data_IF_242663391998
#
_entry.id   IF_242663391998
#
_cell.length_a   1.000
_cell.length_b   1.000
_cell.length_c   1.000
_cell.angle_alpha   90.00
_cell.angle_beta   90.00
_cell.angle_gamma   90.00
#
_symmetry.space_group_name_H-M   'P 1'
#
loop_
_entity.id
_entity.type
_entity.pdbx_description
1 polymer ?
#
# COMPACT_ATOMS: atom_id res chain seq x y z
N UNK A 1 7.90 55.82 28.51
CA UNK A 1 6.19 55.09 28.38
C UNK A 1 6.22 53.89 27.36
N UNK A 2 6.53 53.11 28.39
CA UNK A 2 6.38 51.78 27.45
C UNK A 2 4.82 51.68 27.04
N UNK A 3 4.62 51.34 26.00
CA UNK A 3 3.18 50.87 25.01
C UNK A 3 2.39 49.68 25.93
N UNK A 4 1.49 49.84 26.43
CA UNK A 4 0.12 49.06 26.87
C UNK A 4 -0.62 48.67 26.14
N UNK A 5 -0.06 48.07 25.26
CA UNK A 5 -0.89 47.13 24.10
C UNK A 5 -0.87 46.04 24.71
N UNK A 6 -1.82 45.66 25.98
CA UNK A 6 -2.09 44.37 26.28
C UNK A 6 -2.94 43.65 25.94
N UNK A 7 -2.65 43.11 24.36
CA UNK A 7 -3.69 42.18 23.58
C UNK A 7 -3.12 41.00 24.63
N UNK A 8 -4.16 40.32 24.98
CA UNK A 8 -3.93 38.67 25.26
C UNK A 8 -3.53 37.78 23.62
N UNK A 9 -2.69 36.68 24.09
CA UNK A 9 -1.71 36.22 23.03
C UNK A 9 -3.71 34.96 22.48
N UNK A 10 -3.45 34.94 21.24
CA UNK A 10 -5.04 34.69 20.60
C UNK A 10 -4.71 33.35 21.31
N UNK A 11 -6.27 32.81 21.62
CA UNK A 11 -6.55 31.52 22.01
C UNK A 11 -6.02 30.39 20.31
N UNK A 12 -5.17 29.54 20.77
CA UNK A 12 -5.02 28.26 20.32
C UNK A 12 -6.19 27.05 19.81
N UNK A 13 -6.11 26.28 19.08
CA UNK A 13 -6.48 25.27 18.72
C UNK A 13 -5.36 23.89 18.89
N UNK A 14 -6.16 22.82 19.98
CA UNK A 14 -5.11 21.98 20.04
C UNK A 14 -5.05 21.18 19.10
N UNK A 15 -5.98 20.65 18.39
CA UNK A 15 -5.88 19.80 16.96
C UNK A 15 -5.47 20.49 16.04
N UNK A 16 -4.89 21.92 15.49
CA UNK A 16 -4.40 22.48 14.45
C UNK A 16 -2.62 22.44 15.13
N UNK A 17 -2.37 22.67 16.37
CA UNK A 17 -0.77 22.44 17.03
C UNK A 17 -0.27 21.05 16.98
N UNK A 18 -1.45 19.96 16.86
CA UNK A 18 -1.01 18.68 16.75
C UNK A 18 -0.90 18.64 15.33
N UNK A 19 -1.45 18.93 14.71
CA UNK A 19 -1.07 18.86 13.00
C UNK A 19 0.49 19.54 12.31
N UNK A 20 0.48 20.52 13.32
CA UNK A 20 1.40 21.29 12.94
C UNK A 20 3.27 21.14 14.01
N UNK A 21 2.75 20.94 14.49
CA UNK A 21 3.61 19.96 15.55
C UNK A 21 3.79 18.43 16.08
N UNK A 22 3.69 17.47 15.68
CA UNK A 22 2.96 16.01 15.32
C UNK A 22 4.63 15.74 16.71
N UNK A 23 4.04 14.74 17.60
CA UNK A 23 5.04 13.65 18.46
C UNK A 23 6.43 13.42 17.31
N UNK A 24 7.44 13.49 18.07
CA UNK A 24 8.76 12.74 17.69
C UNK A 24 8.35 11.30 17.17
N UNK A 25 8.65 10.45 16.27
CA UNK A 25 8.86 9.38 15.98
C UNK A 25 9.75 8.86 16.09
N UNK A 26 10.27 8.00 16.57
CA UNK A 26 11.68 7.22 17.05
C UNK A 26 11.83 6.07 15.69
N UNK A 27 13.10 6.01 14.99
CA UNK A 27 12.64 4.78 14.69
C UNK A 27 13.25 3.50 14.92
N UNK A 28 12.79 2.53 14.13
CA UNK A 28 12.76 1.46 14.96
C UNK A 28 14.49 1.14 15.48
N UNK A 29 15.21 1.33 14.50
CA UNK A 29 16.83 1.25 14.43
C UNK A 29 17.27 1.97 15.76
N UNK A 30 16.59 2.94 16.08
CA UNK A 30 16.66 4.10 17.45
C UNK A 30 16.43 3.00 18.66
N UNK A 31 15.06 2.21 18.08
CA UNK A 31 14.12 1.72 19.87
C UNK A 31 14.83 0.27 19.86
N UNK A 32 15.86 0.04 18.83
CA UNK A 32 16.67 -1.60 18.95
C UNK A 32 18.10 -0.57 19.98
N UNK A 33 18.35 -0.05 19.82
CA UNK A 33 19.36 1.12 20.55
C UNK A 33 19.17 0.70 21.74
N UNK A 34 17.53 1.10 22.14
CA UNK A 34 17.07 0.84 23.59
C UNK A 34 17.58 -0.21 24.28
N UNK A 35 18.20 -1.62 24.21
CA UNK A 35 18.29 -2.82 24.97
C UNK A 35 19.24 -2.44 25.82
N UNK A 36 18.60 -1.98 26.76
CA UNK A 36 19.75 -2.16 28.50
C UNK A 36 20.19 -3.57 28.66
N UNK A 37 20.60 -3.85 28.13
CA UNK A 37 21.46 -5.05 28.01
C UNK A 37 22.57 -4.94 29.10
N UNK A 38 23.06 -3.97 28.97
CA UNK A 38 24.79 -3.84 29.48
C UNK A 38 24.76 -2.50 30.48
N UNK A 39 23.69 -1.70 30.49
CA UNK A 39 23.12 -0.55 31.41
C UNK A 39 21.87 -0.16 31.84
N UNK A 40 22.02 0.49 33.16
CA UNK A 40 20.41 0.29 33.39
C UNK A 40 19.79 2.04 32.82
N UNK A 41 18.47 2.11 33.00
CA UNK A 41 18.37 3.18 32.39
C UNK A 41 18.68 4.85 33.03
N UNK A 42 18.98 4.57 34.42
CA UNK A 42 18.91 5.68 35.08
C UNK A 42 20.25 6.01 34.56
N UNK A 43 21.88 4.75 34.26
CA UNK A 43 22.91 5.43 34.06
C UNK A 43 22.46 6.05 32.34
N UNK A 44 22.13 5.42 31.63
CA UNK A 44 21.74 6.51 30.46
C UNK A 44 21.11 7.43 30.22
N UNK A 45 20.59 8.38 31.08
CA UNK A 45 19.90 9.09 31.16
C UNK A 45 21.12 10.24 31.99
N UNK A 46 21.47 9.70 32.77
CA UNK A 46 22.63 10.55 33.58
C UNK A 46 23.68 10.68 32.54
N UNK A 47 24.34 10.07 31.53
CA UNK A 47 24.90 10.33 30.68
C UNK A 47 24.88 11.75 29.80
N UNK A 48 23.48 11.86 29.71
CA UNK A 48 22.52 12.80 29.18
C UNK A 48 22.58 14.03 30.00
N UNK A 49 22.39 13.86 31.32
CA UNK A 49 22.01 14.81 32.39
C UNK A 49 23.50 15.37 32.51
N UNK A 50 24.68 14.64 32.57
CA UNK A 50 25.84 15.40 32.59
C UNK A 50 26.45 16.13 31.73
N UNK A 51 26.37 15.58 30.02
CA UNK A 51 26.35 16.32 29.15
C UNK A 51 25.45 17.78 29.14
N UNK A 52 24.10 18.14 29.27
CA UNK A 52 23.39 19.03 29.79
C UNK A 52 23.92 19.58 30.57
N UNK A 53 24.34 19.71 32.23
CA UNK A 53 24.77 20.62 32.76
C UNK A 53 25.93 20.98 32.77
N UNK A 54 26.82 20.45 31.79
CA UNK A 54 28.48 20.60 30.96
C UNK A 54 28.11 22.08 30.43
N UNK A 55 27.19 22.01 29.26
CA UNK A 55 27.09 22.76 28.21
C UNK A 55 26.18 23.44 28.94
N UNK A 56 25.25 23.55 29.89
CA UNK A 56 24.81 25.18 30.39
C UNK A 56 25.15 25.61 31.14
N UNK A 57 26.89 25.01 32.20
CA UNK A 57 27.33 25.68 32.52
C UNK A 57 28.50 26.44 32.06
N UNK A 58 29.05 26.33 30.82
CA UNK A 58 29.98 26.48 29.77
C UNK A 58 29.13 27.77 28.83
N UNK A 59 28.03 27.58 29.33
CA UNK A 59 26.89 28.52 28.12
C UNK A 59 27.08 28.25 26.76
N UNK A 60 27.13 27.04 26.59
CA UNK A 60 27.90 26.75 25.33
C UNK A 60 26.24 26.20 24.39
N UNK A 61 25.94 26.89 23.49
CA UNK A 61 24.36 26.87 22.65
C UNK A 61 24.59 25.05 21.84
N UNK A 62 26.39 25.36 21.10
CA UNK A 62 26.30 24.13 20.66
C UNK A 62 26.06 22.51 21.18
N UNK A 63 26.96 22.40 21.99
CA UNK A 63 26.94 21.61 22.99
C UNK A 63 25.59 21.49 23.81
N UNK A 64 24.51 21.91 23.82
CA UNK A 64 23.51 22.03 24.59
C UNK A 64 22.22 21.04 23.01
N UNK A 65 22.53 21.65 22.22
CA UNK A 65 22.06 21.63 21.03
C UNK A 65 21.39 19.94 20.72
N UNK A 66 23.26 19.78 20.98
CA UNK A 66 23.87 18.13 20.80
C UNK A 66 23.15 16.82 21.45
N UNK A 67 22.36 17.65 23.01
CA UNK A 67 21.71 17.10 24.30
C UNK A 67 20.09 16.99 23.22
N UNK A 68 19.94 17.20 22.39
CA UNK A 68 18.21 17.63 21.99
C UNK A 68 18.21 16.53 20.43
N UNK A 69 17.32 16.08 20.41
CA UNK A 69 16.75 15.37 18.93
C UNK A 69 17.40 16.22 18.35
N UNK A 70 17.74 16.09 17.05
CA UNK A 70 17.98 17.05 15.90
C UNK A 70 16.93 17.56 14.97
N UNK A 71 16.19 16.56 14.82
CA UNK A 71 14.86 16.78 14.49
C UNK A 71 13.58 17.41 14.84
N UNK A 72 13.55 16.97 16.00
CA UNK A 72 12.57 17.73 17.20
C UNK A 72 12.74 17.27 18.61
N UNK A 73 12.42 18.48 19.05
CA UNK A 73 12.69 18.37 20.87
C UNK A 73 11.57 19.07 21.55
N UNK A 74 11.09 18.77 22.69
CA UNK A 74 10.86 19.93 23.58
C UNK A 74 10.74 19.59 24.41
N UNK A 75 10.75 21.62 25.37
CA UNK A 75 11.25 21.39 26.53
C UNK A 75 10.33 22.65 27.17
N UNK A 76 9.77 22.07 28.14
CA UNK A 76 8.57 22.53 29.10
C UNK A 76 9.04 22.68 30.85
N UNK A 77 9.47 23.93 30.69
CA UNK A 77 9.73 24.67 32.38
C UNK A 77 8.76 25.07 32.86
N UNK A 78 8.36 24.68 34.29
CA UNK A 78 7.05 24.78 35.24
C UNK A 78 7.48 25.67 36.13
N UNK A 79 8.76 25.20 37.03
CA UNK A 79 9.32 26.07 37.88
C UNK A 79 10.55 26.08 38.48
N UNK A 80 11.65 25.51 37.71
CA UNK A 80 12.39 25.47 37.97
C UNK A 80 13.22 26.63 37.57
N UNK A 81 13.80 27.20 36.22
CA UNK A 81 13.84 28.63 35.52
C UNK A 81 12.83 29.69 35.72
N UNK A 82 11.19 29.21 35.53
CA UNK A 82 10.19 30.56 35.41
C UNK A 82 9.63 29.59 35.55
N UNK A 83 7.96 30.83 36.25
CA UNK A 83 6.67 30.19 36.57
C UNK A 83 5.74 30.53 35.51
N UNK A 84 6.39 30.79 34.33
CA UNK A 84 5.55 30.74 33.17
C UNK A 84 5.41 29.66 31.93
N UNK A 85 4.03 29.08 31.99
CA UNK A 85 4.31 27.83 31.55
C UNK A 85 4.12 27.90 29.76
N UNK A 86 5.17 27.50 29.31
CA UNK A 86 6.09 27.67 27.61
C UNK A 86 6.47 26.48 27.22
N UNK A 87 6.21 26.26 25.97
CA UNK A 87 6.71 25.19 25.32
C UNK A 87 7.25 25.11 23.94
N UNK A 88 8.69 25.09 24.29
CA UNK A 88 9.40 25.32 23.14
C UNK A 88 9.73 23.34 22.18
N UNK A 89 10.01 23.97 20.87
CA UNK A 89 9.85 22.75 20.26
C UNK A 89 10.54 22.64 19.48
N UNK A 90 11.68 23.69 18.99
CA UNK A 90 12.65 23.95 18.32
C UNK A 90 13.66 23.23 19.31
N UNK A 91 15.14 22.48 18.53
CA UNK A 91 16.48 22.47 19.18
C UNK A 91 17.26 23.76 19.69
N UNK A 92 17.29 24.97 18.83
CA UNK A 92 17.73 25.73 18.78
C UNK A 92 17.26 26.82 19.32
N UNK A 93 15.93 26.82 19.74
CA UNK A 93 14.98 27.47 20.10
C UNK A 93 15.01 27.37 21.92
N UNK A 94 15.01 25.93 22.20
CA UNK A 94 15.18 25.57 23.19
C UNK A 94 16.41 26.00 23.65
N UNK A 95 18.17 25.45 23.18
CA UNK A 95 19.16 26.00 23.77
C UNK A 95 18.95 27.52 24.45
N UNK A 96 18.82 28.51 23.09
CA UNK A 96 18.55 29.92 23.18
C UNK A 96 18.01 30.03 24.52
N UNK A 97 16.66 29.74 24.92
CA UNK A 97 16.10 30.25 26.20
C UNK A 97 16.25 29.93 27.28
N UNK A 98 17.06 28.59 27.35
CA UNK A 98 17.74 27.85 28.64
C UNK A 98 19.00 29.04 28.95
N UNK A 99 20.19 29.08 28.21
CA UNK A 99 21.10 30.72 28.48
C UNK A 99 20.19 31.73 28.55
N UNK A 100 19.62 32.38 28.30
CA UNK A 100 19.06 33.23 28.19
C UNK A 100 18.27 33.40 30.35
N UNK A 101 17.91 32.04 29.99
CA UNK A 101 17.26 32.05 31.29
C UNK A 101 17.97 32.04 32.58
N UNK A 102 19.45 30.71 32.50
CA UNK A 102 20.24 30.70 33.17
C UNK A 102 20.92 31.70 34.03
N UNK A 103 21.49 32.83 33.22
CA UNK A 103 21.85 33.82 32.99
C UNK A 103 21.42 34.87 33.69
N UNK A 104 19.74 35.38 33.62
CA UNK A 104 19.19 35.78 34.12
C UNK A 104 18.86 35.49 35.67
N UNK A 105 18.39 34.44 36.19
CA UNK A 105 18.32 33.84 37.36
C UNK A 105 19.74 33.34 38.09
N UNK A 106 20.91 33.45 37.40
CA UNK A 106 22.24 33.04 38.00
C UNK A 106 21.99 31.49 38.48
N UNK A 107 21.42 30.43 37.97
CA UNK A 107 21.63 29.20 38.34
C UNK A 107 22.82 28.63 38.91
N UNK A 108 23.07 28.44 40.24
CA UNK A 108 24.57 27.61 40.69
C UNK A 108 24.09 26.68 40.68
N UNK A 109 23.21 25.61 40.57
CA UNK A 109 22.90 24.30 40.62
C UNK A 109 23.32 23.50 39.29
N UNK A 110 23.22 22.02 39.28
CA UNK A 110 23.58 21.17 38.46
C UNK A 110 21.67 20.01 38.66
N UNK A 111 21.66 19.89 37.45
CA UNK A 111 19.94 18.96 37.60
C UNK A 111 20.84 17.59 37.94
N UNK A 112 19.69 17.34 38.62
CA UNK A 112 19.78 15.83 38.85
C UNK A 112 18.83 14.82 38.90
N UNK A 113 19.52 13.92 38.28
CA UNK A 113 18.00 12.94 38.50
C UNK A 113 17.59 11.33 39.05
N UNK A 114 16.86 11.91 39.54
CA UNK A 114 16.65 10.60 40.42
C UNK A 114 16.01 9.33 40.36
N UNK A 115 15.38 9.16 39.40
CA UNK A 115 15.11 8.16 38.41
C UNK A 115 14.89 7.96 37.39
N UNK A 116 14.98 6.97 36.77
CA UNK A 116 14.35 7.10 35.03
C UNK A 116 14.03 5.94 34.55
N UNK A 117 13.18 6.04 33.54
CA UNK A 117 12.56 4.25 33.11
C UNK A 117 11.84 5.02 31.33
N UNK A 118 12.20 3.90 30.77
CA UNK A 118 11.87 4.09 29.46
C UNK A 118 10.70 3.57 29.59
N UNK A 119 9.30 4.68 29.28
CA UNK A 119 7.79 4.27 28.56
C UNK A 119 8.05 4.32 27.37
N UNK A 120 7.30 3.39 26.47
CA UNK A 120 6.96 3.42 25.39
C UNK A 120 5.52 4.48 25.47
N UNK A 121 5.43 5.56 24.76
CA UNK A 121 4.17 5.68 25.14
C UNK A 121 3.34 5.63 24.49
N UNK A 122 3.49 5.03 23.22
CA UNK A 122 2.34 3.71 22.55
C UNK A 122 3.09 2.88 21.90
N UNK A 123 2.26 1.19 21.76
CA UNK A 123 3.02 0.16 21.08
C UNK A 123 2.83 1.14 19.10
N UNK A 124 3.72 0.68 18.51
CA UNK A 124 4.17 0.20 17.17
C UNK A 124 2.79 -1.13 16.93
N UNK A 125 1.57 -0.39 16.50
CA UNK A 125 0.91 -1.54 15.91
C UNK A 125 1.15 -2.42 14.46
N UNK A 126 1.54 -3.76 15.15
CA UNK A 126 1.79 -5.06 14.16
C UNK A 126 1.14 -5.02 13.06
N UNK A 127 0.91 -5.31 11.76
CA UNK A 127 0.22 -5.44 10.50
C UNK A 127 0.49 -6.43 9.41
N UNK A 128 0.15 -8.05 9.81
CA UNK A 128 0.46 -8.91 8.75
C UNK A 128 -0.28 -8.87 8.06
N UNK A 129 0.36 -8.27 6.69
CA UNK A 129 -0.51 -8.34 5.14
C UNK A 129 -0.05 -10.20 4.83
N UNK A 130 -1.66 -10.65 4.02
CA UNK A 130 -1.57 -11.88 3.80
C UNK A 130 -1.88 -11.93 2.36
N UNK A 131 -0.45 -11.69 1.51
CA UNK A 131 -0.43 -11.42 -0.39
C UNK A 131 0.43 -10.66 -0.26
N UNK A 132 0.77 -10.60 -1.87
CA UNK A 132 2.16 -9.92 -2.32
C UNK A 132 1.56 -9.44 -3.63
N UNK A 133 0.31 -9.55 -4.46
CA UNK A 133 0.07 -8.59 -6.00
C UNK A 133 -0.65 -6.91 -5.47
N UNK A 134 -0.87 -6.63 -6.43
CA UNK A 134 -1.20 -4.82 -5.92
C UNK A 134 -1.98 -4.47 -4.97
N UNK A 135 -2.76 -5.40 -4.69
CA UNK A 135 -3.45 -4.82 -3.41
C UNK A 135 -2.49 -4.89 -1.94
N UNK A 136 -1.78 -5.98 -2.13
CA UNK A 136 -1.19 -6.00 -0.70
C UNK A 136 0.01 -5.24 -0.53
N UNK A 137 0.69 -4.98 -2.17
CA UNK A 137 1.51 -3.71 -1.79
C UNK A 137 1.31 -1.96 -1.83
N UNK A 138 0.07 -2.12 -1.90
CA UNK A 138 -1.15 -0.95 -2.04
C UNK A 138 -1.29 -0.31 -0.47
N UNK A 139 -1.44 -1.47 0.11
CA UNK A 139 -1.83 -1.76 2.18
C UNK A 139 -0.54 -1.74 2.64
N UNK A 140 0.60 -2.65 1.89
CA UNK A 140 2.13 -2.50 2.67
C UNK A 140 2.59 -0.70 2.36
N UNK A 141 2.07 -0.11 1.65
CA UNK A 141 2.25 1.27 1.36
C UNK A 141 1.85 2.29 2.29
N UNK A 142 0.76 1.98 2.16
CA UNK A 142 -0.51 2.78 3.67
C UNK A 142 0.25 2.41 5.02
N UNK A 143 0.34 0.85 4.77
CA UNK A 143 0.72 0.55 6.80
C UNK A 143 1.86 1.43 7.20
N UNK A 144 3.03 1.40 6.47
CA UNK A 144 4.46 1.86 6.22
C UNK A 144 4.19 3.20 6.77
N UNK A 145 3.48 3.94 5.96
CA UNK A 145 3.61 5.62 5.88
C UNK A 145 2.36 5.92 6.90
N UNK A 146 1.60 5.13 8.11
CA UNK A 146 1.38 5.23 8.77
C UNK A 146 2.37 4.63 10.21
N UNK A 147 3.33 4.50 9.89
CA UNK A 147 4.24 4.54 11.24
C UNK A 147 3.86 2.75 11.69
N UNK A 148 3.24 2.17 10.67
CA UNK A 148 2.66 0.63 11.22
C UNK A 148 4.01 -0.46 10.94
N UNK A 149 4.38 -1.21 12.07
CA UNK A 149 5.13 -2.36 11.66
C UNK A 149 4.20 -3.24 10.86
N UNK A 150 5.17 -3.68 9.83
CA UNK A 150 4.62 -4.23 8.94
C UNK A 150 5.65 -5.56 8.14
N UNK A 151 4.83 -6.97 8.43
CA UNK A 151 5.29 -8.26 7.79
C UNK A 151 4.39 -8.63 6.38
N UNK A 152 4.72 -8.85 5.33
CA UNK A 152 4.54 -9.22 4.51
C UNK A 152 4.39 -10.81 4.12
N UNK A 153 3.05 -11.66 4.00
CA UNK A 153 3.56 -13.10 3.82
C UNK A 153 3.45 -12.95 2.50
N UNK A 154 4.53 -14.36 2.04
CA UNK A 154 4.41 -14.01 0.25
C UNK A 154 4.72 -15.72 -0.10
N UNK A 155 3.00 -16.05 0.48
CA UNK A 155 2.97 -17.69 -0.36
C UNK A 155 3.82 -18.46 -1.43
N UNK A 156 3.80 -17.74 -2.54
CA UNK A 156 4.10 -18.01 -3.84
C UNK A 156 5.23 -16.76 -4.30
N UNK A 157 5.71 -17.28 -4.96
CA UNK A 157 6.48 -16.05 -6.00
C UNK A 157 6.09 -15.45 -6.69
N UNK A 158 6.06 -13.84 -6.95
CA UNK A 158 5.21 -12.66 -7.73
C UNK A 158 5.84 -12.38 -8.56
N UNK A 159 5.23 -12.09 -9.95
CA UNK A 159 5.68 -11.49 -10.64
C UNK A 159 5.49 -9.88 -10.53
N UNK A 160 6.34 -9.35 -10.54
CA UNK A 160 6.49 -7.91 -10.95
C UNK A 160 6.83 -7.00 -12.24
N UNK A 161 6.51 -6.24 -12.71
CA UNK A 161 6.32 -5.63 -13.86
C UNK A 161 6.35 -3.89 -13.45
N UNK A 162 7.91 -3.54 -13.52
CA UNK A 162 7.79 -1.93 -13.45
C UNK A 162 6.63 -1.59 -14.45
N UNK A 163 6.32 -0.25 -14.25
CA UNK A 163 5.46 0.66 -14.17
C UNK A 163 6.12 1.59 -15.14
N UNK A 164 7.69 1.98 -15.49
CA UNK A 164 8.15 2.45 -16.77
C UNK A 164 8.06 1.32 -18.13
N UNK A 165 7.86 0.31 -17.93
CA UNK A 165 7.96 -0.62 -19.30
C UNK A 165 6.45 -0.77 -19.67
N UNK A 166 5.32 -0.49 -18.69
CA UNK A 166 3.83 -0.07 -19.01
C UNK A 166 3.73 1.36 -19.94
N UNK A 167 5.04 2.36 -19.70
CA UNK A 167 4.65 3.56 -20.37
C UNK A 167 5.79 3.79 -20.69
N UNK A 168 6.48 2.75 -21.19
CA UNK A 168 7.68 3.30 -22.10
C UNK A 168 6.78 3.18 -23.49
N UNK A 169 7.96 4.18 -24.21
CA UNK A 169 7.27 4.91 -26.05
C UNK A 169 7.20 3.45 -26.90
N UNK A 170 7.83 2.66 -26.63
CA UNK A 170 7.70 1.20 -27.42
C UNK A 170 6.59 0.58 -27.09
N UNK A 171 5.77 0.53 -25.96
CA UNK A 171 4.80 0.17 -25.86
C UNK A 171 3.13 1.19 -26.33
N UNK A 172 3.96 0.67 -27.58
CA UNK A 172 3.00 1.45 -28.85
C UNK A 172 2.82 2.93 -28.28
N UNK A 173 3.78 4.11 -27.30
CA UNK A 173 3.72 5.09 -27.20
C UNK A 173 1.78 5.92 -26.56
N UNK A 174 1.68 4.68 -25.82
CA UNK A 174 -0.39 4.94 -25.36
C UNK A 174 -0.04 6.06 -24.71
N UNK A 175 0.54 5.97 -23.53
CA UNK A 175 0.91 7.11 -22.54
C UNK A 175 1.55 8.34 -22.80
N UNK A 176 1.75 8.33 -24.18
CA UNK A 176 1.49 9.84 -24.33
C UNK A 176 0.90 10.71 -25.69
N UNK A 177 0.11 9.76 -25.86
CA UNK A 177 -1.43 10.23 -26.19
C UNK A 177 -2.30 10.57 -25.38
N UNK A 178 -3.41 10.77 -25.92
CA UNK A 178 -5.22 11.82 -25.40
C UNK A 178 -5.55 10.11 -25.09
N UNK A 179 -5.89 10.01 -24.21
CA UNK A 179 -6.87 8.81 -23.45
C UNK A 179 -7.88 8.41 -24.74
N UNK A 180 -8.35 8.74 -25.28
CA UNK A 180 -9.13 8.14 -26.60
C UNK A 180 -8.69 7.50 -27.39
N UNK A 181 -7.66 7.79 -28.04
CA UNK A 181 -6.50 7.46 -28.94
C UNK A 181 -5.53 6.12 -28.29
N UNK A 182 -5.40 6.17 -27.06
CA UNK A 182 -4.99 5.05 -25.83
C UNK A 182 -5.87 4.02 -25.87
N UNK A 183 -7.09 4.22 -25.66
CA UNK A 183 -7.94 3.40 -25.51
C UNK A 183 -8.10 2.26 -26.88
N UNK A 184 -8.40 3.34 -28.03
CA UNK A 184 -8.26 2.74 -29.30
C UNK A 184 -7.10 1.51 -29.72
N UNK A 185 -5.97 2.44 -29.75
CA UNK A 185 -5.17 1.64 -30.10
C UNK A 185 -5.02 0.13 -28.81
N UNK A 186 -4.86 0.11 -27.36
CA UNK A 186 -4.82 -0.77 -27.10
C UNK A 186 -5.75 -1.96 -27.17
N UNK A 187 -7.62 -1.51 -27.82
CA UNK A 187 -8.27 -2.24 -27.90
C UNK A 187 -9.12 -2.90 -29.03
N UNK A 188 -8.31 -2.44 -29.94
CA UNK A 188 -8.37 -2.71 -31.88
C UNK A 188 -7.80 -3.97 -31.94
N UNK A 189 -6.29 -4.04 -31.09
CA UNK A 189 -5.44 -5.26 -31.41
C UNK A 189 -6.32 -6.80 -31.18
N UNK A 190 -6.40 -7.71 -31.67
CA UNK A 190 -6.23 -9.09 -31.13
C UNK A 190 -5.79 -9.25 -29.94
N UNK A 191 -6.34 -9.64 -29.14
CA UNK A 191 -5.53 -9.66 -27.83
C UNK A 191 -4.58 -10.88 -27.39
N UNK A 192 -5.39 -12.03 -28.36
CA UNK A 192 -3.63 -12.71 -28.61
C UNK A 192 -2.03 -11.93 -29.20
N UNK A 193 -2.49 -11.02 -30.17
CA UNK A 193 -1.46 -10.36 -30.56
C UNK A 193 -0.68 -9.48 -29.47
N UNK A 194 -1.56 -8.38 -29.14
CA UNK A 194 -1.05 -7.86 -28.58
C UNK A 194 -0.27 -8.14 -26.80
N UNK A 195 -0.98 -9.69 -26.27
CA UNK A 195 -0.49 -10.13 -25.06
C UNK A 195 0.96 -10.40 -25.79
N UNK A 196 1.54 -11.01 -26.48
CA UNK A 196 2.72 -11.25 -27.53
C UNK A 196 3.60 -9.78 -27.58
N UNK A 197 2.77 -9.29 -28.44
CA UNK A 197 3.55 -7.90 -28.79
C UNK A 197 4.21 -7.17 -27.19
N UNK A 198 3.31 -6.94 -25.42
CA UNK A 198 3.68 -6.84 -24.52
C UNK A 198 4.74 -7.34 -23.88
N UNK A 199 4.31 -8.82 -23.92
CA UNK A 199 5.26 -10.05 -23.62
C UNK A 199 7.01 -9.82 -23.69
N UNK A 200 7.09 -9.66 -25.44
CA UNK A 200 8.57 -9.81 -25.78
C UNK A 200 9.09 -8.07 -25.64
N UNK A 201 8.12 -7.47 -25.90
CA UNK A 201 8.74 -5.81 -25.29
C UNK A 201 9.29 -6.10 -23.75
N UNK A 202 8.50 -6.66 -22.73
CA UNK A 202 9.21 -6.80 -21.42
C UNK A 202 10.09 -7.30 -21.36
N UNK A 203 10.31 -8.74 -21.89
CA UNK A 203 11.47 -9.65 -22.25
C UNK A 203 12.49 -8.48 -22.17
N UNK A 204 12.68 -7.78 -23.28
CA UNK A 204 13.54 -6.83 -24.01
C UNK A 204 14.14 -5.86 -23.02
N UNK A 205 13.08 -5.28 -22.53
CA UNK A 205 13.44 -4.45 -21.66
C UNK A 205 14.05 -4.39 -20.06
N UNK A 206 13.59 -6.17 -19.51
CA UNK A 206 14.10 -6.90 -18.61
C UNK A 206 15.15 -7.45 -19.12
N UNK A 207 15.59 -7.44 -20.15
CA UNK A 207 17.01 -8.53 -20.71
C UNK A 207 17.76 -7.20 -20.21
N UNK A 208 17.39 -5.56 -20.27
CA UNK A 208 18.73 -4.58 -20.09
C UNK A 208 19.22 -4.54 -18.90
N UNK A 209 18.25 -4.68 -17.81
CA UNK A 209 18.11 -4.65 -15.95
C UNK A 209 18.05 -5.63 -15.40
N UNK A 210 19.05 -6.94 -15.78
CA UNK A 210 19.14 -7.51 -15.25
C UNK A 210 19.22 -7.77 -13.49
N UNK A 211 19.58 -7.06 -13.04
CA UNK A 211 20.02 -6.43 -11.49
C UNK A 211 18.59 -6.11 -10.78
N UNK A 212 17.64 -5.59 -11.72
CA UNK A 212 16.27 -4.60 -11.05
C UNK A 212 16.09 -4.84 -9.92
N UNK A 213 16.04 -6.10 -9.23
CA UNK A 213 15.08 -6.66 -8.80
C UNK A 213 16.12 -7.75 -7.52
N UNK A 214 17.74 -7.56 -7.58
CA UNK A 214 18.76 -8.12 -6.99
C UNK A 214 18.31 -7.62 -5.17
N UNK A 215 18.33 -6.88 -4.99
CA UNK A 215 18.30 -6.02 -3.94
C UNK A 215 16.85 -6.51 -3.21
N UNK A 216 15.77 -6.69 -3.99
CA UNK A 216 14.33 -7.31 -3.71
C UNK A 216 14.30 -9.12 -3.24
N UNK A 217 15.26 -9.74 -4.02
CA UNK A 217 15.73 -11.19 -3.90
C UNK A 217 16.70 -11.84 -2.63
N UNK A 218 17.38 -10.76 -2.57
CA UNK A 218 18.49 -10.68 -1.02
C UNK A 218 17.80 -10.14 -0.14
N UNK A 219 16.54 -9.53 -0.08
CA UNK A 219 15.90 -9.01 1.24
C UNK A 219 14.54 -10.64 1.12
N UNK A 220 14.78 -11.15 0.47
CA UNK A 220 14.47 -12.79 0.73
C UNK A 220 12.66 -12.35 -0.07
N UNK A 221 12.21 -11.67 -0.62
CA UNK A 221 11.16 -12.04 -1.42
C UNK A 221 11.62 -12.71 -3.15
N UNK A 222 10.49 -13.42 -3.32
CA UNK A 222 10.55 -14.47 -4.28
C UNK A 222 9.99 -13.27 -5.35
N UNK A 223 10.88 -12.99 -6.19
CA UNK A 223 10.04 -12.14 -7.70
C UNK A 223 10.46 -12.89 -8.37
N UNK A 224 9.76 -13.19 -9.34
CA UNK A 224 9.68 -13.05 -10.76
C UNK A 224 9.64 -11.90 -11.89
N UNK A 225 10.30 -11.98 -12.53
CA UNK A 225 10.37 -10.76 -13.43
C UNK A 225 9.87 -10.93 -14.78
N UNK A 226 10.36 -9.74 -15.42
CA UNK A 226 9.61 -10.06 -17.30
C UNK A 226 10.94 -10.94 -18.07
N UNK A 227 12.17 -10.92 -17.64
CA UNK A 227 12.85 -11.80 -18.43
C UNK A 227 12.50 -13.55 -18.29
N UNK A 228 11.76 -13.72 -17.05
CA UNK A 228 11.29 -15.29 -16.88
C UNK A 228 10.02 -15.53 -18.22
N UNK A 229 10.39 -16.35 -18.81
CA UNK A 229 9.96 -16.75 -20.12
C UNK A 229 8.18 -17.18 -19.93
N UNK A 230 7.97 -17.57 -18.65
CA UNK A 230 6.75 -18.01 -17.81
C UNK A 230 5.75 -17.02 -17.68
N UNK A 231 6.27 -15.34 -17.78
CA UNK A 231 5.62 -14.46 -17.46
C UNK A 231 4.66 -13.39 -18.27
N UNK A 232 3.67 -13.43 -18.26
CA UNK A 232 3.15 -12.12 -19.36
C UNK A 232 1.92 -11.71 -18.89
N UNK A 233 2.21 -10.44 -18.61
CA UNK A 233 1.10 -9.43 -17.45
C UNK A 233 -0.32 -9.70 -18.20
N UNK A 234 -0.25 -9.87 -19.93
CA UNK A 234 -1.84 -9.81 -20.31
C UNK A 234 -2.46 -10.99 -20.37
N UNK A 235 -1.61 -12.11 -20.24
CA UNK A 235 -1.96 -13.54 -19.40
C UNK A 235 -2.87 -13.18 -17.96
N UNK A 236 -1.85 -12.63 -17.24
CA UNK A 236 -2.39 -12.19 -15.68
C UNK A 236 -3.26 -11.43 -15.45
N UNK A 237 -3.82 -10.35 -16.29
CA UNK A 237 -4.74 -9.48 -16.26
C UNK A 237 -6.50 -10.45 -17.11
N UNK A 238 -5.91 -11.01 -17.90
CA UNK A 238 -7.21 -11.66 -18.85
C UNK A 238 -7.49 -13.31 -18.32
N UNK A 239 -6.59 -13.92 -17.99
CA UNK A 239 -7.02 -15.21 -17.65
C UNK A 239 -7.16 -15.41 -16.02
N UNK A 240 -6.11 -14.91 -15.21
CA UNK A 240 -6.41 -14.44 -13.63
C UNK A 240 -6.66 -13.35 -12.86
N UNK A 241 -7.27 -12.50 -13.17
CA UNK A 241 -7.21 -11.39 -12.87
C UNK A 241 -6.55 -10.97 -11.66
N UNK A 242 -5.32 -11.12 -11.58
CA UNK A 242 -4.27 -11.17 -10.74
C UNK A 242 -2.95 -12.07 -10.84
N UNK A 243 -2.44 -11.99 -9.38
CA UNK A 243 -1.34 -12.71 -9.27
C UNK A 243 0.23 -11.85 -10.13
N UNK A 244 0.25 -10.31 -10.20
CA UNK A 244 0.80 -9.87 -10.25
C UNK A 244 1.18 -8.15 -9.43
N UNK A 245 2.22 -7.50 -9.61
CA UNK A 245 2.62 -6.26 -9.00
C UNK A 245 2.99 -5.12 -10.04
N UNK A 246 2.73 -4.20 -10.09
CA UNK A 246 3.10 -3.23 -11.33
C UNK A 246 3.69 -2.17 -9.97
N UNK A 247 4.91 -1.97 -10.06
CA UNK A 247 5.88 -1.97 -9.29
C UNK A 247 5.85 -0.02 -10.19
N UNK A 248 6.13 0.83 -8.61
CA UNK A 248 5.43 1.86 -9.01
C UNK A 248 6.16 2.86 -7.97
N UNK A 249 7.09 1.73 -7.28
CA UNK A 249 8.10 2.55 -6.16
C UNK A 249 8.14 1.39 -4.78
N UNK A 250 6.57 0.44 -4.48
CA UNK A 250 6.72 -0.23 -3.53
C UNK A 250 7.89 -1.27 -3.10
N UNK A 251 8.41 -1.87 -4.52
CA UNK A 251 9.46 -2.83 -3.91
C UNK A 251 10.39 -2.21 -2.86
N UNK A 252 11.03 -1.07 -2.78
CA UNK A 252 12.41 -0.52 -2.48
C UNK A 252 11.77 -0.64 -0.69
N UNK A 253 10.90 -0.37 -0.27
CA UNK A 253 11.09 -0.83 1.39
C UNK A 253 10.90 -1.53 1.77
N UNK A 254 10.49 -3.48 1.59
CA UNK A 254 10.88 -4.26 1.32
C UNK A 254 12.64 -4.94 1.05
N UNK A 255 13.08 -4.35 -0.20
CA UNK A 255 14.46 -4.39 -0.54
C UNK A 255 15.41 -3.62 0.73
N UNK A 256 15.26 -2.27 1.24
CA UNK A 256 15.63 -1.62 2.34
C UNK A 256 15.63 -2.42 3.81
N UNK A 257 15.09 -3.91 3.55
CA UNK A 257 14.45 -4.20 5.04
C UNK A 257 13.60 -3.54 5.75
N UNK A 258 12.84 -2.02 5.58
CA UNK A 258 12.11 -1.90 6.73
C UNK A 258 10.64 -2.29 6.96
N UNK A 259 10.85 -3.43 6.10
CA UNK A 259 9.00 -4.18 6.13
C UNK A 259 9.49 -5.51 6.03
N UNK A 260 8.86 -6.64 7.20
CA UNK A 260 9.37 -7.95 7.14
C UNK A 260 8.60 -8.61 5.99
N UNK A 261 9.42 -9.45 5.65
CA UNK A 261 8.97 -10.76 5.08
C UNK A 261 9.00 -12.15 5.48
N UNK A 262 8.15 -12.88 4.84
CA UNK A 262 7.72 -13.69 5.13
C UNK A 262 7.38 -15.07 4.14
N UNK A 263 8.31 -15.32 3.23
CA UNK A 263 7.96 -16.10 1.91
C UNK A 263 7.97 -17.55 1.81
N UNK A 264 7.21 -18.29 0.99
CA UNK A 264 7.08 -19.28 0.66
C UNK A 264 6.74 -19.92 1.44
N UNK A 265 5.98 -19.57 2.29
CA UNK A 265 4.83 -20.54 3.54
C UNK A 265 3.93 -19.91 3.36
N UNK A 266 2.65 -21.09 3.77
CA UNK A 266 1.41 -20.60 4.00
C UNK A 266 0.76 -20.41 5.15
N UNK A 267 -0.16 -19.85 5.65
CA UNK A 267 -0.87 -19.66 6.42
C UNK A 267 -2.04 -20.78 6.54
N UNK A 268 -1.83 -21.48 8.11
CA UNK A 268 -2.35 -22.72 8.37
C UNK A 268 -3.99 -22.38 9.19
N UNK A 269 -3.28 -21.69 10.35
CA UNK A 269 -4.21 -21.36 11.53
C UNK A 269 -4.20 -20.41 12.39
N UNK A 270 -5.14 -19.66 13.24
CA UNK A 270 -5.35 -18.07 13.14
C UNK A 270 -5.22 -19.69 14.82
N UNK A 271 -3.93 -18.79 16.13
CA UNK A 271 -3.79 -19.25 17.47
C UNK A 271 -4.56 -17.95 18.14
N UNK A 272 -4.59 -18.21 19.39
CA UNK A 272 -4.92 -16.97 20.28
C UNK A 272 -4.58 -16.11 20.29
N UNK A 273 -3.21 -15.08 19.65
CA UNK A 273 -2.81 -14.26 19.53
C UNK A 273 -1.60 -14.11 18.35
N UNK A 274 -2.01 -15.11 17.41
CA UNK A 274 -0.77 -15.37 16.04
C UNK A 274 -1.53 -16.11 15.19
N UNK A 275 -0.89 -16.02 13.87
CA UNK A 275 -1.01 -16.75 12.94
C UNK A 275 0.07 -17.98 12.57
N UNK A 276 -0.07 -19.11 12.22
CA UNK A 276 0.36 -20.39 12.24
C UNK A 276 0.72 -20.24 10.57
N UNK A 277 1.93 -20.97 10.17
CA UNK A 277 2.01 -21.16 8.60
C UNK A 277 2.51 -22.31 8.96
N UNK A 278 2.47 -22.87 7.56
CA UNK A 278 3.22 -24.18 7.20
C UNK A 278 4.23 -24.86 7.40
N UNK A 279 5.96 -24.16 7.79
CA UNK A 279 6.62 -24.77 8.36
C UNK A 279 6.47 -24.39 10.30
N UNK A 280 5.75 -24.69 10.92
CA UNK A 280 5.25 -24.85 11.98
C UNK A 280 5.61 -23.34 12.95
N UNK A 281 6.17 -22.35 12.39
CA UNK A 281 6.63 -20.90 12.88
C UNK A 281 5.39 -20.08 12.85
N UNK A 282 5.47 -18.88 13.79
CA UNK A 282 4.09 -18.13 13.99
C UNK A 282 4.43 -17.25 13.71
N UNK A 283 3.31 -15.95 13.62
CA UNK A 283 3.57 -14.66 13.49
C UNK A 283 2.58 -13.92 14.05
N UNK A 284 2.73 -13.19 15.40
CA UNK A 284 1.87 -12.22 15.71
C UNK A 284 1.63 -11.48 15.57
N UNK A 285 0.73 -10.72 15.55
CA UNK A 285 0.04 -9.20 14.80
C UNK A 285 -1.29 -8.59 15.61
N UNK A 286 -1.27 -7.06 15.44
CA UNK A 286 -2.88 -6.73 15.90
C UNK A 286 -3.65 -6.51 15.37
N UNK A 287 -2.97 -6.55 13.55
CA UNK A 287 -4.62 -7.06 12.63
C UNK A 287 -3.47 -7.68 11.78
N UNK A 288 -4.63 -8.51 10.93
CA UNK A 288 -4.12 -9.24 9.81
C UNK A 288 -5.20 -8.73 8.54
N UNK A 289 -4.44 -8.46 7.49
CA UNK A 289 -4.86 -7.84 5.83
C UNK A 289 -5.39 -8.67 4.96
N UNK A 290 -6.02 -9.45 4.66
CA UNK A 290 -5.96 -10.61 3.82
C UNK A 290 -5.76 -9.90 2.20
N UNK A 291 -4.89 -10.10 1.53
CA UNK A 291 -4.79 -8.93 0.51
C UNK A 291 -4.61 -10.59 -0.65
N UNK A 292 -5.92 -11.59 -0.39
CA UNK A 292 -5.98 -12.93 -0.95
C UNK A 292 -6.76 -12.99 -2.63
N UNK A 293 -7.01 -11.43 -3.22
CA UNK A 293 -7.53 -11.55 -4.64
C UNK A 293 -9.42 -11.80 -5.06
N UNK A 294 -9.61 -12.10 -5.86
CA UNK A 294 -11.35 -11.84 -5.88
C UNK A 294 -11.67 -13.37 -6.21
N UNK A 295 -12.89 -14.11 -5.74
CA UNK A 295 -13.68 -15.56 -6.55
C UNK A 295 -14.53 -15.23 -7.34
N UNK A 296 -14.85 -14.03 -7.79
CA UNK A 296 -16.13 -13.03 -8.73
C UNK A 296 -15.72 -13.75 -9.90
N UNK A 297 -14.82 -14.55 -10.57
CA UNK A 297 -14.56 -14.28 -12.54
C UNK A 297 -15.41 -15.14 -13.03
N UNK A 298 -16.50 -15.88 -12.18
CA UNK A 298 -17.47 -16.80 -13.09
C UNK A 298 -18.67 -15.97 -13.07
N UNK A 299 -18.95 -15.76 -14.02
CA UNK A 299 -20.29 -14.60 -13.96
C UNK A 299 -21.64 -15.48 -13.82
N UNK A 300 -20.96 -16.66 -14.00
CA UNK A 300 -22.38 -18.17 -13.57
C UNK A 300 -22.77 -17.85 -11.91
N UNK A 301 -21.73 -17.56 -11.53
CA UNK A 301 -21.91 -17.36 -9.89
C UNK A 301 -22.53 -16.29 -9.52
N UNK A 302 -21.71 -15.19 -10.43
CA UNK A 302 -22.33 -13.71 -9.63
C UNK A 302 -23.96 -13.54 -10.32
N UNK A 303 -24.64 -14.08 -11.24
CA UNK A 303 -26.09 -14.67 -12.11
C UNK A 303 -26.85 -15.21 -11.08
N UNK A 304 -26.62 -16.45 -10.30
CA UNK A 304 -27.07 -16.61 -9.35
C UNK A 304 -27.18 -16.10 -8.24
N UNK A 305 -26.19 -14.88 -7.67
CA UNK A 305 -26.62 -14.23 -6.30
C UNK A 305 -27.20 -13.20 -6.68
N UNK A 306 -27.09 -12.48 -7.90
CA UNK A 306 -28.18 -11.67 -8.50
C UNK A 306 -29.58 -11.41 -8.56
N UNK A 307 -29.87 -13.08 -9.28
CA UNK A 307 -31.08 -13.31 -9.78
C UNK A 307 -31.91 -13.83 -8.73
N UNK A 308 -31.30 -14.44 -7.28
CA UNK A 308 -31.36 -15.22 -6.35
C UNK A 308 -31.79 -16.97 -6.75
N UNK A 309 -32.16 -17.27 -5.09
CA UNK A 309 -32.35 -18.76 -5.30
C UNK A 309 -33.41 -19.20 -6.33
N UNK A 310 -33.28 -20.54 -7.03
CA UNK A 310 -34.68 -21.13 -7.73
C UNK A 310 -35.93 -20.94 -7.02
N UNK A 311 -36.82 -20.42 -7.53
CA UNK A 311 -37.75 -20.55 -6.72
C UNK A 311 -38.60 -21.04 -8.01
N UNK A 312 -39.57 -22.19 -7.19
CA UNK A 312 -40.68 -23.13 -8.28
C UNK A 312 -40.85 -22.43 -9.02
N UNK A 313 -40.96 -22.24 -10.10
CA UNK A 313 -41.66 -21.54 -11.67
C UNK A 313 -42.43 -22.28 -11.85
N UNK A 314 -43.86 -22.30 -11.53
CA UNK A 314 -44.75 -22.69 -12.24
C UNK A 314 -45.51 -22.68 -13.75
N UNK A 315 -44.27 -22.14 -14.72
CA UNK A 315 -44.55 -22.05 -15.61
C UNK A 315 -43.33 -22.71 -16.95
N UNK A 316 -43.88 -23.33 -17.55
CA UNK A 316 -43.39 -23.82 -18.52
C UNK A 316 -42.59 -22.82 -19.67
N UNK A 317 -42.91 -21.84 -19.64
CA UNK A 317 -41.96 -20.68 -20.29
C UNK A 317 -41.14 -19.55 -19.80
N UNK A 318 -41.03 -20.19 -18.08
CA UNK A 318 -40.18 -19.70 -17.16
C UNK A 318 -38.97 -20.16 -16.48
N UNK A 319 -37.04 -20.17 -16.81
CA UNK A 319 -36.37 -20.30 -16.64
C UNK A 319 -35.46 -19.88 -15.37
N UNK A 320 -35.34 -21.10 -14.65
CA UNK A 320 -34.77 -20.45 -13.31
C UNK A 320 -33.42 -19.50 -13.24
N UNK A 321 -33.13 -19.17 -11.86
CA UNK A 321 -31.64 -18.18 -12.25
C UNK A 321 -30.52 -19.60 -12.05
N UNK A 322 -30.62 -20.98 -12.13
CA UNK A 322 -29.57 -21.83 -11.96
C UNK A 322 -29.62 -21.99 -13.41
N UNK A 323 -30.73 -22.24 -13.93
CA UNK A 323 -30.59 -22.45 -15.54
C UNK A 323 -30.70 -21.35 -16.85
N UNK A 324 -30.39 -20.38 -16.16
CA UNK A 324 -29.98 -19.02 -17.03
C UNK A 324 -28.67 -18.88 -16.86
N UNK A 325 -28.00 -19.30 -15.56
CA UNK A 325 -26.55 -19.49 -15.51
C UNK A 325 -25.55 -20.27 -15.83
N UNK A 326 -26.46 -20.91 -16.12
CA UNK A 326 -25.93 -22.50 -16.85
C UNK A 326 -25.83 -22.37 -18.61
N UNK A 327 -26.42 -21.09 -19.25
CA UNK A 327 -26.42 -20.76 -20.32
C UNK A 327 -25.89 -19.59 -20.38
N UNK A 328 -25.36 -19.12 -19.57
CA UNK A 328 -24.18 -17.76 -19.89
C UNK A 328 -22.90 -18.88 -20.13
N UNK A 329 -22.50 -17.76 -21.34
CA UNK A 329 -21.25 -17.78 -21.90
C UNK A 329 -19.82 -18.04 -20.68
N UNK A 330 -18.95 -18.80 -21.06
CA UNK A 330 -17.65 -18.79 -20.20
C UNK A 330 -17.25 -16.59 -20.13
N UNK A 331 -16.79 -16.43 -19.14
CA UNK A 331 -16.09 -15.10 -18.92
C UNK A 331 -14.75 -14.62 -19.25
N UNK A 332 -14.04 -14.16 -19.15
CA UNK A 332 -12.74 -14.01 -19.10
C UNK A 332 -11.69 -14.81 -19.32
N UNK A 333 -10.59 -15.32 -19.36
CA UNK A 333 -9.79 -16.05 -20.85
C UNK A 333 -9.99 -15.62 -22.47
N UNK A 334 -9.48 -16.61 -22.93
CA UNK A 334 -9.44 -16.43 -24.31
C UNK A 334 -10.26 -18.06 -24.97
N UNK A 335 -10.29 -17.58 -26.07
CA UNK A 335 -10.94 -18.58 -27.36
C UNK A 335 -10.20 -19.19 -27.82
N UNK A 336 -10.74 -20.02 -28.93
CA UNK A 336 -9.82 -20.76 -29.60
C UNK A 336 -9.47 -19.46 -30.66
N UNK A 337 -9.89 -17.83 -31.08
CA UNK A 337 -9.66 -17.23 -31.93
C UNK A 337 -8.72 -16.31 -31.64
N UNK A 338 -8.53 -16.47 -29.70
CA UNK A 338 -7.41 -15.57 -28.77
C UNK A 338 -8.52 -14.39 -28.31
N UNK A 339 -9.76 -14.80 -28.49
CA UNK A 339 -10.31 -13.12 -28.06
C UNK A 339 -10.89 -13.65 -26.63
N UNK A 340 -11.34 -12.23 -25.78
CA UNK A 340 -12.11 -12.22 -24.64
C UNK A 340 -13.36 -13.04 -24.23
N UNK A 341 -13.37 -14.42 -23.74
CA UNK A 341 -14.88 -15.12 -23.65
C UNK A 341 -15.88 -14.25 -22.75
N UNK A 342 -17.14 -14.04 -22.96
CA UNK A 342 -18.49 -13.60 -22.48
C UNK A 342 -18.76 -12.20 -22.46
N UNK A 343 -17.12 -11.76 -22.47
CA UNK A 343 -17.53 -10.17 -22.34
C UNK A 343 -17.70 -9.09 -23.29
N UNK A 344 -18.68 -8.29 -22.94
CA UNK A 344 -19.25 -6.98 -23.61
C UNK A 344 -19.84 -7.47 -24.87
N UNK A 345 -20.10 -8.50 -25.06
CA UNK A 345 -20.86 -9.52 -26.39
C UNK A 345 -22.67 -9.60 -25.65
N UNK A 346 -23.85 -9.95 -26.76
CA UNK A 346 -25.00 -10.84 -25.94
C UNK A 346 -24.32 -12.07 -25.70
N UNK A 347 -24.63 -12.57 -24.71
CA UNK A 347 -24.23 -14.20 -24.30
C UNK A 347 -25.09 -15.06 -25.43
N UNK A 348 -24.44 -16.40 -25.59
CA UNK A 348 -24.77 -16.78 -27.00
C UNK A 348 -26.10 -17.58 -26.91
N UNK A 349 -26.41 -18.15 -25.74
CA UNK A 349 -27.86 -19.08 -25.37
C UNK A 349 -28.58 -18.46 -24.70
N UNK A 350 -28.51 -17.15 -24.47
CA UNK A 350 -29.41 -16.15 -23.64
C UNK A 350 -29.71 -14.98 -24.12
N UNK A 351 -31.48 -14.76 -24.76
CA UNK A 351 -31.33 -13.54 -24.81
C UNK A 351 -31.40 -12.26 -24.01
N UNK A 352 -31.38 -11.21 -24.55
CA UNK A 352 -31.12 -9.65 -24.09
C UNK A 352 -30.29 -9.90 -22.80
N UNK A 353 -29.19 -10.65 -22.66
CA UNK A 353 -28.40 -10.88 -21.37
C UNK A 353 -26.93 -10.08 -21.98
N UNK A 354 -26.44 -9.56 -21.20
CA UNK A 354 -24.63 -8.82 -21.86
C UNK A 354 -23.89 -8.68 -19.66
N UNK A 355 -22.70 -8.97 -19.89
CA UNK A 355 -22.00 -9.54 -19.07
C UNK A 355 -21.08 -7.73 -19.68
N UNK A 356 -20.74 -6.63 -18.29
CA UNK A 356 -19.61 -5.70 -18.65
C UNK A 356 -19.04 -6.12 -17.04
N UNK A 357 -17.99 -5.59 -17.31
CA UNK A 357 -16.73 -5.63 -16.15
C UNK A 357 -15.38 -5.58 -16.71
N UNK A 358 -14.48 -5.31 -16.08
CA UNK A 358 -12.89 -5.48 -16.38
C UNK A 358 -12.17 -3.60 -15.59
N UNK A 359 -11.39 -3.27 -16.42
CA UNK A 359 -10.35 -1.81 -15.56
C UNK A 359 -11.21 -1.18 -16.99
N UNK A 360 -10.78 0.33 -16.37
CA UNK A 360 -11.21 1.60 -16.70
C UNK A 360 -11.29 1.93 -18.49
N UNK A 361 -9.64 1.45 -19.09
CA UNK A 361 -10.22 1.29 -20.47
C UNK A 361 -11.00 0.61 -20.87
N UNK A 362 -11.27 -0.96 -20.53
CA UNK A 362 -12.36 -1.44 -21.25
C UNK A 362 -13.98 -0.61 -21.39
N UNK A 363 -13.98 -0.17 -19.80
CA UNK A 363 -15.28 0.45 -19.12
C UNK A 363 -15.68 1.54 -20.06
N UNK A 364 -14.37 2.63 -20.43
CA UNK A 364 -14.39 3.57 -21.34
C UNK A 364 -14.99 3.23 -23.11
N UNK A 365 -14.47 2.04 -23.09
CA UNK A 365 -14.68 1.67 -24.52
C UNK A 365 -15.94 0.65 -24.62
N UNK A 366 -15.64 -0.62 -24.22
CA UNK A 366 -17.13 -0.99 -24.26
C UNK A 366 -18.52 -0.95 -23.72
N UNK A 367 -18.28 0.20 -23.21
CA UNK A 367 -20.00 0.72 -22.95
C UNK A 367 -20.85 1.39 -23.66
N UNK A 368 -20.11 2.34 -24.98
CA UNK A 368 -20.64 1.98 -25.91
C UNK A 368 -21.03 1.46 -27.32
N UNK A 369 -20.64 0.07 -27.18
CA UNK A 369 -20.51 -1.22 -27.65
C UNK A 369 -21.45 -1.46 -27.15
N UNK A 370 -21.74 -2.39 -26.24
CA UNK A 370 -22.92 -2.69 -25.31
C UNK A 370 -24.46 -1.67 -25.38
N UNK A 371 -24.29 -1.00 -25.27
CA UNK A 371 -25.31 0.54 -25.63
C UNK A 371 -25.68 0.50 -27.17
N UNK A 372 -25.10 0.02 -27.54
CA UNK A 372 -24.92 -0.27 -29.45
C UNK A 372 -26.12 -1.35 -29.58
N UNK A 373 -25.34 -2.28 -29.17
CA UNK A 373 -25.98 -3.81 -29.08
C UNK A 373 -27.47 -4.01 -28.66
N UNK A 374 -27.59 -3.43 -27.21
CA UNK A 374 -28.56 -3.17 -26.43
C UNK A 374 -29.88 -2.11 -27.40
N UNK A 375 -29.51 -1.05 -27.94
CA UNK A 375 -30.37 -0.07 -28.64
C UNK A 375 -31.30 -1.49 -29.71
N UNK A 376 -29.46 -2.11 -31.12
CA UNK A 376 -30.33 -2.62 -32.07
C UNK A 376 -31.37 -3.59 -31.60
N UNK A 377 -31.14 -4.48 -30.45
CA UNK A 377 -31.81 -5.46 -29.86
C UNK A 377 -33.37 -4.84 -29.51
N UNK A 378 -33.61 -3.71 -29.40
CA UNK A 378 -34.78 -2.85 -28.26
C UNK A 378 -35.45 -2.62 -29.69
N UNK A 379 -34.85 -1.78 -30.81
CA UNK A 379 -35.19 -1.70 -32.17
C UNK A 379 -34.99 -3.41 -33.48
N UNK A 380 -35.05 -4.51 -32.87
CA UNK A 380 -35.37 -5.78 -33.72
C UNK A 380 -34.75 -5.97 -34.81
N UNK A 381 -33.55 -4.82 -34.50
CA UNK A 381 -32.11 -5.11 -35.70
C UNK A 381 -30.43 -5.43 -35.52
N UNK A 382 -30.83 -5.98 -34.09
CA UNK A 382 -29.95 -6.74 -33.85
C UNK A 382 -29.44 -8.27 -34.68
N UNK A 383 -28.45 -8.49 -35.02
CA UNK A 383 -27.96 -9.90 -35.68
C UNK A 383 -27.96 -10.67 -34.85
N UNK A 384 -28.06 -11.92 -35.68
CA UNK A 384 -27.83 -13.20 -35.08
C UNK A 384 -26.38 -12.90 -34.31
N UNK A 385 -25.93 -13.43 -32.92
CA UNK A 385 -24.84 -13.70 -33.04
C UNK A 385 -24.22 -14.56 -34.02
N UNK A 386 -22.66 -14.48 -34.20
CA UNK A 386 -22.04 -14.56 -35.30
C UNK A 386 -21.16 -15.69 -34.70
N UNK A 387 -21.87 -16.93 -35.23
CA UNK A 387 -21.55 -18.05 -34.96
C UNK A 387 -20.74 -18.63 -36.11
N UNK A 388 -19.32 -19.17 -35.93
CA UNK A 388 -18.35 -20.24 -36.68
C UNK A 388 -18.83 -21.41 -35.86
N UNK A 389 -20.08 -22.01 -37.13
CA UNK A 389 -19.71 -23.52 -36.92
C UNK A 389 -18.89 -24.08 -36.95
N UNK A 390 -18.20 -24.80 -35.74
CA UNK A 390 -17.46 -25.71 -36.05
C UNK A 390 -17.94 -27.04 -36.27
#
# INVERSE_FOLDING_TARGET
MASTDGTNAPAGELRTLFHKHPLPILSLDTVKLVSFSESTELEQASVAIDAFNAALAGNDVDALLECFFAEQAYWKDTLALTWHLRTFNEPLQIAKSLIETNEARRCDGEWKIEGAVFVPAIPVLSVLIIGSANTAFDILGDCHSAGLQVTMNVRSPTYIVPVEYIRNKWSLGAYDLGVAVADRMFLTLPAAVSGQLLRDLFHILASQEPDRYGALRKAGFPVLDSADSSQALWSNLIERAGGHYVDIGGTEILAQGKVGIKAGIEPIAYTETSLLFSDGSTADADAMIWCTGFADRDVRDTAIDILGEDQTVDNENLVGPREIAARLDATWGVDSEGEIRGMWKRQSHVENYWVMGGFTVQHRWYSRVLALQIKAALEDILPPAYWTSE
#
